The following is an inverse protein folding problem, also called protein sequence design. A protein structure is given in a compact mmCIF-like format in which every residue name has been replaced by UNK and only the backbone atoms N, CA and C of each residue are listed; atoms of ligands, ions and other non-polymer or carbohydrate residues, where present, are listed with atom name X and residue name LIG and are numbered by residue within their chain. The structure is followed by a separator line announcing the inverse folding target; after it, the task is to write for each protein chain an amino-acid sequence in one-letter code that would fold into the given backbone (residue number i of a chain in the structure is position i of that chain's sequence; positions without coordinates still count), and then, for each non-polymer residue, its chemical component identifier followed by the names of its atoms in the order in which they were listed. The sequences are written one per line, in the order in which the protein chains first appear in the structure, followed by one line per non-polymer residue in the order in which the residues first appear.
data_IF_710894071060
#
_entry.id   IF_710894071060
#
_cell.length_a   1.000
_cell.length_b   1.000
_cell.length_c   1.000
_cell.angle_alpha   90.00
_cell.angle_beta   90.00
_cell.angle_gamma   90.00
#
_symmetry.space_group_name_H-M   'P 1'
#
loop_
_entity.id
_entity.type
_entity.pdbx_description
1 polymer ?
#
# COMPACT_ATOMS: atom_id res chain seq x y z
N UNK A 1 30.78 18.55 -51.39
CA UNK A 1 32.09 17.64 -51.63
C UNK A 1 30.78 16.30 -51.92
N UNK A 2 30.91 15.74 -53.19
CA UNK A 2 29.87 14.68 -53.38
C UNK A 2 29.16 13.56 -52.42
N UNK A 3 27.96 13.82 -52.91
CA UNK A 3 26.86 12.68 -53.76
C UNK A 3 27.61 11.31 -53.98
N UNK A 4 26.79 10.22 -53.64
CA UNK A 4 25.40 9.90 -53.94
C UNK A 4 24.76 9.07 -53.75
N UNK A 5 23.43 8.55 -53.98
CA UNK A 5 22.92 7.99 -54.92
C UNK A 5 23.41 6.24 -55.24
N UNK A 6 23.10 5.68 -55.82
CA UNK A 6 21.59 4.67 -56.14
C UNK A 6 20.84 3.82 -55.53
N UNK A 7 19.62 3.70 -55.30
CA UNK A 7 18.66 2.06 -55.03
C UNK A 7 18.99 0.95 -56.43
N UNK A 8 18.26 -0.19 -56.40
CA UNK A 8 18.12 -0.78 -57.37
C UNK A 8 17.81 -2.50 -56.83
N UNK A 9 16.97 -3.53 -56.83
CA UNK A 9 16.60 -4.19 -57.63
C UNK A 9 17.56 -5.40 -58.38
N UNK A 10 16.73 -6.95 -58.62
CA UNK A 10 15.47 -7.63 -58.15
C UNK A 10 15.69 -9.13 -59.52
N UNK A 11 14.95 -9.74 -59.03
CA UNK A 11 14.53 -11.33 -59.72
C UNK A 11 15.69 -11.88 -59.99
N UNK A 12 16.30 -13.32 -59.67
CA UNK A 12 14.83 -14.29 -60.30
C UNK A 12 15.25 -15.87 -59.63
N UNK A 13 14.11 -16.45 -59.45
CA UNK A 13 14.40 -18.31 -59.51
C UNK A 13 14.60 -19.03 -61.02
N UNK A 14 14.63 -20.09 -61.62
CA UNK A 14 14.53 -21.14 -61.34
C UNK A 14 15.12 -22.20 -61.33
N UNK A 15 14.48 -23.66 -61.53
CA UNK A 15 14.63 -24.99 -61.55
C UNK A 15 15.34 -25.55 -60.57
N UNK A 16 15.33 -26.90 -60.01
CA UNK A 16 14.51 -27.99 -60.75
C UNK A 16 15.21 -29.15 -60.99
N UNK A 17 15.40 -30.24 -60.36
CA UNK A 17 14.90 -31.75 -61.17
C UNK A 17 14.73 -33.00 -59.82
N UNK A 18 13.48 -33.75 -60.24
CA UNK A 18 13.32 -34.41 -59.52
C UNK A 18 12.95 -35.91 -60.12
N UNK A 19 13.41 -37.17 -59.28
CA UNK A 19 12.49 -38.36 -59.39
C UNK A 19 12.75 -39.77 -58.09
N UNK A 20 11.41 -39.58 -58.16
CA UNK A 20 10.95 -41.44 -58.00
C UNK A 20 11.68 -42.13 -57.04
N UNK A 21 10.80 -43.43 -56.47
CA UNK A 21 9.66 -43.67 -56.27
C UNK A 21 9.62 -45.01 -55.38
N UNK A 22 8.52 -45.05 -54.20
CA UNK A 22 7.75 -46.31 -53.61
C UNK A 22 7.55 -46.03 -52.51
N UNK A 23 5.99 -46.22 -52.14
CA UNK A 23 4.74 -47.20 -51.81
C UNK A 23 5.59 -47.78 -50.37
N UNK A 24 4.70 -47.54 -49.49
CA UNK A 24 3.54 -47.51 -48.58
C UNK A 24 3.39 -48.10 -47.35
N UNK A 25 2.31 -48.13 -46.48
CA UNK A 25 0.93 -47.57 -46.77
C UNK A 25 0.55 -46.23 -45.38
N UNK A 26 -0.54 -46.37 -45.21
CA UNK A 26 -1.19 -45.64 -44.40
C UNK A 26 -1.73 -45.96 -43.23
N UNK A 27 -2.18 -45.31 -42.27
CA UNK A 27 -3.24 -44.96 -41.09
C UNK A 27 -3.39 -45.30 -39.89
N UNK A 28 -3.97 -44.56 -38.65
CA UNK A 28 -4.50 -43.20 -38.94
C UNK A 28 -4.13 -42.76 -37.18
N UNK A 29 -4.12 -41.46 -36.91
CA UNK A 29 -4.94 -40.89 -35.05
C UNK A 29 -3.00 -40.38 -34.83
N UNK A 30 -3.08 -39.61 -33.95
CA UNK A 30 -4.18 -38.50 -33.02
C UNK A 30 -3.24 -37.31 -33.07
N UNK A 31 -3.85 -36.27 -33.31
CA UNK A 31 -4.30 -35.02 -33.48
C UNK A 31 -4.34 -34.85 -31.88
N UNK A 32 -3.17 -35.15 -30.54
CA UNK A 32 -3.78 -34.44 -29.41
C UNK A 32 -2.68 -34.74 -28.28
N UNK A 33 -1.89 -33.58 -28.29
CA UNK A 33 -0.26 -33.59 -27.87
C UNK A 33 0.76 -32.36 -27.58
N UNK A 34 -0.47 -31.48 -27.59
CA UNK A 34 0.71 -30.12 -26.75
C UNK A 34 -0.17 -29.00 -25.82
N UNK A 35 -1.16 -29.41 -25.66
CA UNK A 35 -2.12 -28.34 -24.80
C UNK A 35 -1.85 -28.96 -23.05
N UNK A 36 -1.29 -30.50 -22.64
CA UNK A 36 -1.30 -30.53 -21.23
C UNK A 36 0.56 -30.66 -20.96
N UNK A 37 1.20 -30.65 -21.73
CA UNK A 37 2.71 -30.60 -20.97
C UNK A 37 2.76 -29.35 -20.91
N UNK A 38 2.25 -28.36 -21.56
CA UNK A 38 2.72 -26.81 -20.95
C UNK A 38 2.29 -26.38 -19.65
N UNK A 39 1.02 -27.30 -19.18
CA UNK A 39 0.44 -27.18 -17.94
C UNK A 39 0.76 -28.02 -16.65
N UNK A 40 1.45 -28.64 -16.75
CA UNK A 40 2.23 -29.84 -16.41
C UNK A 40 3.61 -29.53 -16.04
N UNK A 41 4.05 -28.13 -17.35
CA UNK A 41 5.70 -27.83 -16.98
C UNK A 41 5.56 -26.88 -16.25
N UNK A 42 4.42 -26.19 -16.28
CA UNK A 42 4.22 -24.58 -15.19
C UNK A 42 3.96 -25.41 -13.47
N UNK A 43 3.90 -26.55 -13.51
CA UNK A 43 3.65 -27.32 -12.39
C UNK A 43 4.75 -27.53 -11.24
N UNK A 44 5.60 -27.63 -11.37
CA UNK A 44 7.36 -27.30 -11.46
C UNK A 44 8.42 -26.19 -11.88
N UNK A 45 8.76 -25.62 -10.95
CA UNK A 45 9.77 -25.92 -9.80
C UNK A 45 9.56 -25.16 -8.53
N UNK A 46 8.64 -25.60 -7.29
CA UNK A 46 8.85 -25.65 -6.09
C UNK A 46 9.49 -26.68 -6.01
N UNK A 47 10.98 -26.42 -5.04
CA UNK A 47 11.71 -27.95 -4.99
C UNK A 47 10.81 -28.63 -3.97
N UNK A 48 9.84 -29.99 -4.57
CA UNK A 48 9.33 -29.59 -3.47
C UNK A 48 9.46 -30.34 -2.21
N UNK A 49 9.10 -29.84 -1.69
CA UNK A 49 9.02 -30.03 0.01
C UNK A 49 8.55 -31.05 -0.14
N UNK A 50 8.78 -32.10 1.41
CA UNK A 50 9.05 -33.55 1.72
C UNK A 50 7.05 -33.36 2.44
N UNK A 51 6.37 -34.41 1.63
CA UNK A 51 4.86 -34.71 2.16
C UNK A 51 5.11 -34.94 3.72
N UNK A 52 3.95 -35.01 3.87
CA UNK A 52 3.35 -35.88 5.30
C UNK A 52 3.72 -36.53 5.87
N UNK A 53 3.08 -37.94 4.80
CA UNK A 53 3.96 -39.41 4.87
C UNK A 53 5.49 -39.80 4.67
N UNK A 54 6.16 -38.59 3.43
CA UNK A 54 7.70 -38.42 3.53
C UNK A 54 8.09 -37.97 4.92
N UNK A 55 8.09 -36.97 5.56
CA UNK A 55 8.32 -36.66 6.72
C UNK A 55 8.11 -37.57 8.16
N UNK A 56 7.10 -38.58 7.60
CA UNK A 56 6.72 -38.98 9.16
C UNK A 56 7.69 -40.64 8.59
N UNK A 57 7.69 -41.05 7.58
CA UNK A 57 8.47 -42.38 7.24
C UNK A 57 10.14 -41.52 7.79
N UNK A 58 10.39 -40.87 7.28
CA UNK A 58 11.83 -40.28 7.21
C UNK A 58 12.41 -39.77 8.64
N UNK A 59 11.21 -40.00 9.64
CA UNK A 59 11.43 -39.68 10.80
C UNK A 59 11.25 -40.89 12.01
N UNK A 60 10.90 -41.46 11.32
CA UNK A 60 11.04 -43.02 11.86
C UNK A 60 9.48 -43.38 12.48
N UNK A 61 8.33 -43.47 12.17
CA UNK A 61 7.33 -43.42 12.21
C UNK A 61 6.26 -43.40 13.35
N UNK A 62 5.36 -44.24 13.36
CA UNK A 62 4.48 -43.80 14.43
C UNK A 62 4.27 -43.93 15.96
N UNK A 63 5.74 -45.08 16.32
CA UNK A 63 5.37 -45.81 17.97
C UNK A 63 5.59 -44.32 18.52
N UNK A 64 4.96 -43.81 19.88
CA UNK A 64 5.35 -42.96 20.62
C UNK A 64 5.71 -41.01 19.72
N UNK A 65 4.88 -41.49 18.55
CA UNK A 65 5.24 -39.69 17.83
C UNK A 65 4.55 -39.14 18.55
N UNK A 66 2.69 -39.62 18.57
CA UNK A 66 1.89 -38.85 19.86
C UNK A 66 2.00 -37.73 20.66
N UNK A 67 2.97 -38.31 21.76
CA UNK A 67 3.70 -38.40 23.00
C UNK A 67 4.66 -36.97 22.85
N UNK A 68 5.37 -36.77 21.64
CA UNK A 68 7.09 -35.94 21.57
C UNK A 68 6.67 -34.76 20.83
N UNK A 69 7.12 -33.21 20.61
CA UNK A 69 7.00 -32.56 20.35
C UNK A 69 6.81 -32.47 18.62
N UNK A 70 7.53 -33.29 18.07
CA UNK A 70 7.67 -33.54 16.48
C UNK A 70 6.43 -33.39 15.93
N UNK A 71 4.71 -33.97 16.87
CA UNK A 71 3.47 -33.31 16.34
C UNK A 71 3.27 -31.86 16.31
N UNK A 72 4.35 -31.14 16.19
CA UNK A 72 4.20 -29.35 16.28
C UNK A 72 4.79 -28.94 15.02
N UNK A 73 5.39 -30.27 14.44
CA UNK A 73 6.04 -30.11 13.02
C UNK A 73 5.23 -30.75 12.47
N UNK A 74 4.25 -31.74 12.54
CA UNK A 74 3.36 -32.46 11.77
C UNK A 74 2.07 -31.60 11.46
N UNK A 75 1.78 -30.92 13.02
CA UNK A 75 0.19 -30.10 12.86
C UNK A 75 0.89 -29.06 11.53
N UNK A 76 1.72 -28.36 11.72
CA UNK A 76 2.54 -27.04 10.68
C UNK A 76 2.57 -27.46 9.07
N UNK A 77 2.65 -28.57 9.25
CA UNK A 77 3.35 -29.13 7.65
C UNK A 77 1.37 -29.79 7.00
N UNK A 78 0.86 -30.10 7.61
CA UNK A 78 -0.55 -30.36 7.70
C UNK A 78 -0.88 -29.16 7.20
N UNK A 79 -1.15 -27.88 7.79
CA UNK A 79 -1.48 -26.66 7.87
C UNK A 79 -1.33 -26.37 6.60
N UNK A 80 0.10 -26.10 6.23
CA UNK A 80 0.75 -25.64 4.87
C UNK A 80 0.13 -26.22 3.59
N UNK A 81 -0.36 -27.52 3.91
CA UNK A 81 -0.55 -28.45 2.65
C UNK A 81 -2.11 -28.29 2.59
N UNK A 82 -2.99 -27.63 3.58
CA UNK A 82 -4.43 -27.64 3.65
C UNK A 82 -4.82 -26.06 2.76
N UNK A 83 -3.73 -25.21 2.64
CA UNK A 83 -3.88 -24.29 1.91
C UNK A 83 -3.35 -24.56 0.64
N UNK A 84 -4.49 -23.38 -0.19
CA UNK A 84 -4.56 -23.56 -1.42
C UNK A 84 -3.40 -22.92 -1.96
N UNK A 85 -2.61 -23.29 -3.31
CA UNK A 85 -1.80 -22.52 -4.15
C UNK A 85 -2.26 -20.95 -4.27
N UNK A 86 -3.39 -20.92 -4.54
CA UNK A 86 -3.78 -19.10 -4.74
C UNK A 86 -3.60 -18.59 -3.22
N UNK A 87 -3.41 -19.03 -2.24
CA UNK A 87 -2.83 -18.22 -1.11
C UNK A 87 -1.69 -18.38 -0.75
N UNK A 88 -0.86 -17.48 -1.63
CA UNK A 88 1.08 -17.35 -1.13
C UNK A 88 1.27 -16.65 -0.30
N UNK A 89 0.34 -15.45 0.56
CA UNK A 89 1.02 -14.86 1.32
C UNK A 89 0.67 -15.43 2.80
N UNK A 90 -0.75 -16.64 2.85
CA UNK A 90 -0.75 -17.58 4.04
C UNK A 90 0.55 -18.53 3.87
N UNK A 91 0.61 -19.37 3.15
CA UNK A 91 1.57 -20.04 2.76
C UNK A 91 2.88 -19.34 3.12
N UNK A 92 2.85 -18.19 2.97
CA UNK A 92 4.44 -18.17 3.50
C UNK A 92 4.22 -18.16 5.09
N UNK A 93 3.32 -17.27 5.84
CA UNK A 93 3.42 -17.68 7.07
C UNK A 93 3.05 -19.54 7.57
N UNK A 94 2.08 -20.06 7.14
CA UNK A 94 2.72 -21.33 7.16
C UNK A 94 4.21 -21.86 6.90
N UNK A 95 4.54 -21.19 6.05
CA UNK A 95 6.29 -22.12 5.95
C UNK A 95 6.94 -21.43 6.95
N UNK A 96 6.81 -19.99 7.62
CA UNK A 96 7.40 -19.62 8.26
C UNK A 96 7.19 -20.43 9.70
N UNK A 97 5.91 -21.08 10.24
CA UNK A 97 5.63 -21.88 11.19
C UNK A 97 5.84 -23.22 11.30
N UNK A 98 6.51 -23.94 10.14
CA UNK A 98 7.40 -25.00 10.14
C UNK A 98 8.45 -24.95 10.06
N UNK A 99 9.41 -23.72 9.55
CA UNK A 99 10.74 -23.77 10.03
C UNK A 99 10.62 -23.41 11.67
N UNK A 100 9.57 -22.56 12.06
CA UNK A 100 9.64 -22.36 13.76
C UNK A 100 9.94 -23.64 14.63
N UNK A 101 8.68 -24.63 14.27
CA UNK A 101 8.41 -25.91 14.94
C UNK A 101 9.66 -26.63 14.26
N UNK A 102 10.30 -26.85 13.25
CA UNK A 102 11.39 -27.15 13.01
C UNK A 102 12.58 -27.16 13.86
N UNK A 103 12.72 -25.45 14.63
CA UNK A 103 13.95 -24.85 15.16
C UNK A 103 13.39 -25.91 16.50
N UNK A 104 12.39 -25.23 16.97
CA UNK A 104 11.95 -25.60 18.46
C UNK A 104 11.60 -27.18 18.65
N UNK A 105 11.78 -28.09 17.84
CA UNK A 105 12.09 -29.52 17.69
C UNK A 105 13.53 -29.72 17.87
N UNK A 106 14.75 -29.11 17.24
CA UNK A 106 15.36 -29.28 17.52
C UNK A 106 16.20 -29.15 18.58
N UNK A 107 16.35 -27.34 18.99
CA UNK A 107 16.30 -26.90 20.26
C UNK A 107 16.06 -27.59 21.39
N UNK A 108 14.81 -28.57 21.50
CA UNK A 108 14.46 -29.23 22.44
C UNK A 108 14.93 -30.69 22.42
N UNK A 109 15.80 -30.92 21.32
CA UNK A 109 16.70 -32.44 21.39
C UNK A 109 17.88 -32.03 21.51
N UNK A 110 18.54 -30.96 21.84
CA UNK A 110 19.60 -29.90 22.22
C UNK A 110 20.49 -30.58 20.69
N UNK A 111 19.95 -30.44 19.13
CA UNK A 111 20.63 -30.75 18.15
C UNK A 111 20.63 -31.80 17.87
N UNK A 112 20.85 -33.25 18.71
CA UNK A 112 21.13 -34.75 18.58
C UNK A 112 19.78 -35.86 18.52
N UNK A 113 19.42 -36.70 17.49
CA UNK A 113 18.76 -38.22 17.90
C UNK A 113 18.26 -38.04 16.85
N UNK A 114 17.65 -39.49 16.44
CA UNK A 114 16.84 -39.96 15.59
C UNK A 114 15.91 -39.33 14.48
N UNK A 115 15.11 -38.18 14.80
CA UNK A 115 14.97 -37.47 13.92
C UNK A 115 15.30 -35.63 13.30
N UNK A 116 16.15 -35.29 14.16
CA UNK A 116 16.65 -34.33 13.97
C UNK A 116 17.14 -34.10 12.31
N UNK A 117 18.06 -34.96 12.10
CA UNK A 117 18.52 -34.79 10.13
C UNK A 117 17.25 -34.60 9.17
N UNK A 118 15.75 -35.44 9.53
CA UNK A 118 14.61 -35.07 8.92
C UNK A 118 14.12 -33.49 9.16
N UNK A 119 14.20 -33.25 10.31
CA UNK A 119 13.26 -31.88 10.63
C UNK A 119 14.32 -30.98 10.65
N UNK A 120 15.64 -31.53 10.39
CA UNK A 120 16.83 -29.91 9.50
C UNK A 120 15.91 -29.96 8.32
N UNK A 121 16.14 -31.06 7.27
CA UNK A 121 15.76 -31.32 5.70
C UNK A 121 14.46 -30.24 5.58
N UNK A 122 13.14 -30.59 6.27
CA UNK A 122 12.27 -30.23 6.04
C UNK A 122 11.90 -28.27 6.58
N UNK A 123 13.05 -28.12 7.64
CA UNK A 123 13.07 -26.80 7.78
C UNK A 123 13.95 -26.14 6.66
N UNK A 124 14.86 -26.35 5.95
CA UNK A 124 15.77 -25.99 4.84
C UNK A 124 14.69 -25.99 3.45
N UNK A 125 13.82 -27.05 3.44
CA UNK A 125 12.89 -27.24 2.45
C UNK A 125 12.25 -25.94 2.58
N UNK A 126 11.37 -26.06 4.00
CA UNK A 126 10.43 -24.68 3.78
C UNK A 126 11.37 -22.89 3.64
N UNK A 127 12.50 -23.17 4.14
CA UNK A 127 12.70 -21.59 4.18
C UNK A 127 13.41 -21.65 2.27
N UNK A 128 13.65 -22.88 1.30
CA UNK A 128 14.15 -22.72 0.19
C UNK A 128 12.44 -22.48 -0.60
N UNK A 129 11.51 -22.99 0.08
CA UNK A 129 10.01 -22.58 -0.46
C UNK A 129 9.67 -21.25 -0.42
N UNK A 130 9.86 -20.35 0.70
CA UNK A 130 9.36 -19.01 1.35
C UNK A 130 9.94 -18.25 -0.29
N UNK A 131 11.38 -18.40 -0.58
CA UNK A 131 12.09 -17.79 -1.37
C UNK A 131 11.53 -17.98 -3.04
N UNK A 132 10.46 -18.92 -3.25
CA UNK A 132 9.93 -19.26 -4.54
C UNK A 132 8.44 -18.38 -4.64
N UNK A 133 8.12 -17.85 -3.33
CA UNK A 133 6.44 -17.35 -4.01
C UNK A 133 7.00 -16.16 -4.28
N UNK A 134 6.30 -15.87 -5.37
CA UNK A 134 6.01 -14.22 -6.62
C UNK A 134 5.32 -13.24 -4.62
N UNK A 135 6.41 -12.30 -5.11
CA UNK A 135 6.46 -11.24 -4.07
C UNK A 135 5.48 -9.89 -3.89
N UNK A 136 4.47 -10.05 -5.06
CA UNK A 136 3.42 -9.39 -5.37
C UNK A 136 2.45 -10.14 -4.63
N UNK A 137 1.98 -11.52 -5.62
CA UNK A 137 1.20 -12.14 -4.72
C UNK A 137 1.04 -12.66 -3.33
N UNK A 138 1.64 -12.43 -2.43
CA UNK A 138 2.92 -12.58 -1.46
C UNK A 138 1.73 -11.29 -0.82
N UNK A 139 2.42 -10.09 -1.25
CA UNK A 139 1.42 -8.48 -0.84
C UNK A 139 0.07 -8.81 -0.59
N UNK A 140 -0.39 -8.96 -1.66
CA UNK A 140 -1.97 -8.84 -1.92
C UNK A 140 -2.55 -10.00 -0.94
N UNK A 141 -2.05 -11.42 -0.75
CA UNK A 141 -2.59 -12.52 -0.12
C UNK A 141 -2.06 -11.87 1.52
N UNK A 142 -1.31 -11.52 1.93
CA UNK A 142 -0.96 -10.38 3.30
C UNK A 142 -1.74 -9.75 3.64
N UNK A 143 -2.27 -8.60 2.96
CA UNK A 143 -3.26 -7.95 3.13
C UNK A 143 -4.38 -8.29 3.37
N UNK A 144 -4.92 -9.27 2.77
CA UNK A 144 -6.22 -10.12 3.22
C UNK A 144 -6.14 -10.86 4.11
N UNK A 145 -5.34 -11.33 4.98
CA UNK A 145 -4.65 -11.93 6.03
C UNK A 145 -4.89 -10.62 7.01
N UNK A 146 -4.54 -9.80 6.97
CA UNK A 146 -4.42 -8.41 7.55
C UNK A 146 -5.36 -8.11 7.64
N UNK A 147 -6.51 -8.01 6.93
CA UNK A 147 -8.19 -7.39 6.98
C UNK A 147 -8.83 -8.55 7.35
N UNK A 148 -8.62 -9.45 7.30
CA UNK A 148 -9.54 -10.51 8.00
C UNK A 148 -9.17 -10.45 9.67
N UNK A 149 -8.26 -10.24 10.23
CA UNK A 149 -7.69 -10.25 11.32
C UNK A 149 -8.31 -9.07 12.36
N UNK A 150 -8.32 -8.17 11.04
CA UNK A 150 -8.98 -6.70 11.83
C UNK A 150 -10.48 -7.28 11.66
N UNK A 151 -10.90 -7.95 10.48
CA UNK A 151 -12.57 -8.27 10.76
C UNK A 151 -13.03 -9.17 11.80
N UNK A 152 -11.91 -10.04 12.25
CA UNK A 152 -12.10 -10.41 13.40
C UNK A 152 -11.93 -9.91 15.03
N UNK A 153 -11.37 -8.44 15.02
CA UNK A 153 -11.49 -7.91 16.45
C UNK A 153 -10.25 -8.40 16.58
N UNK A 154 -9.38 -8.75 16.12
CA UNK A 154 -7.77 -8.88 16.74
C UNK A 154 -6.68 -7.82 16.17
N UNK A 155 -5.89 -7.59 17.07
CA UNK A 155 -4.66 -6.35 16.23
C UNK A 155 -3.45 -7.07 15.76
N UNK A 156 -3.68 -6.57 14.20
CA UNK A 156 -2.66 -7.66 13.17
C UNK A 156 -0.78 -7.16 13.55
N UNK A 157 -0.48 -6.29 14.24
CA UNK A 157 0.47 -5.97 14.79
C UNK A 157 0.78 -6.84 16.26
N UNK A 158 -0.22 -7.59 17.02
CA UNK A 158 0.20 -8.76 17.73
C UNK A 158 0.60 -10.02 17.48
N UNK A 159 0.53 -10.52 15.86
CA UNK A 159 0.75 -11.97 15.56
C UNK A 159 2.43 -12.13 15.39
N UNK A 160 2.82 -13.03 15.97
CA UNK A 160 4.67 -13.22 16.05
C UNK A 160 5.40 -13.73 14.44
N UNK A 161 3.79 -14.00 13.70
CA UNK A 161 4.88 -14.11 12.56
C UNK A 161 4.45 -13.31 11.68
N UNK A 162 4.31 -11.97 11.97
CA UNK A 162 4.51 -10.74 11.78
C UNK A 162 4.16 -9.98 9.80
N UNK A 163 2.83 -10.56 9.75
CA UNK A 163 2.33 -10.66 8.45
C UNK A 163 2.33 -9.03 8.08
N UNK A 164 2.62 -8.06 8.43
CA UNK A 164 2.79 -6.51 8.09
C UNK A 164 4.18 -6.25 7.62
N UNK A 165 5.25 -6.96 8.10
CA UNK A 165 6.64 -6.89 7.88
C UNK A 165 6.96 -7.61 6.88
N UNK A 166 6.09 -8.85 6.71
CA UNK A 166 6.34 -9.87 5.54
C UNK A 166 5.90 -9.11 4.26
N UNK A 167 4.85 -8.46 4.67
CA UNK A 167 4.00 -7.70 3.77
C UNK A 167 4.95 -6.44 2.85
N UNK A 168 5.62 -5.74 4.18
CA UNK A 168 6.64 -4.99 3.46
C UNK A 168 7.95 -5.74 2.89
N UNK A 169 8.55 -6.23 3.16
CA UNK A 169 9.55 -7.52 2.61
C UNK A 169 9.22 -8.11 1.47
N UNK A 170 8.23 -8.41 1.27
CA UNK A 170 7.54 -8.40 -0.17
C UNK A 170 7.28 -7.37 -1.30
N UNK A 171 6.81 -6.48 -0.44
CA UNK A 171 6.55 -5.55 -1.71
C UNK A 171 8.03 -4.93 -1.96
N UNK A 172 9.30 -4.36 -1.30
CA UNK A 172 10.11 -3.68 -1.11
C UNK A 172 11.04 -5.29 -2.25
N UNK A 173 10.64 -6.12 -2.44
CA UNK A 173 11.17 -7.17 -3.50
C UNK A 173 10.85 -7.12 -4.58
N UNK A 174 9.88 -6.29 -5.16
CA UNK A 174 9.22 -6.02 -6.51
C UNK A 174 10.38 -4.64 -7.06
N UNK A 175 10.94 -5.36 -8.03
CA UNK A 175 11.09 -4.84 -9.73
C UNK A 175 10.16 -3.38 -9.89
N UNK A 176 10.66 -2.17 -9.94
CA UNK A 176 10.35 -1.20 -9.51
C UNK A 176 8.88 -0.92 -10.80
N UNK A 177 8.98 -1.27 -12.21
CA UNK A 177 7.70 -1.42 -13.09
C UNK A 177 6.78 -2.23 -12.41
N UNK A 178 6.99 -3.32 -11.64
CA UNK A 178 5.84 -4.37 -11.06
C UNK A 178 5.36 -3.18 -10.16
N UNK A 179 6.35 -2.67 -9.13
CA UNK A 179 5.75 -1.99 -7.99
C UNK A 179 4.90 -1.06 -8.43
N UNK A 180 5.20 -0.29 -8.96
CA UNK A 180 4.61 1.07 -9.73
C UNK A 180 2.98 0.85 -10.36
N UNK A 181 2.89 -0.78 -11.32
CA UNK A 181 1.76 -1.66 -11.83
C UNK A 181 0.49 -1.52 -10.59
N UNK A 182 1.37 -2.39 -9.41
CA UNK A 182 0.86 -2.96 -8.24
C UNK A 182 -0.15 -1.78 -7.64
N UNK A 183 0.94 -0.14 -7.36
CA UNK A 183 0.40 0.73 -6.97
C UNK A 183 -0.72 1.28 -7.76
N UNK A 184 -0.65 1.59 -9.03
CA UNK A 184 -1.81 1.90 -9.80
C UNK A 184 -3.11 0.87 -9.52
N UNK A 185 -3.08 -0.11 -9.43
CA UNK A 185 -4.07 -1.28 -9.11
C UNK A 185 -4.32 -0.84 -7.86
N UNK A 186 -4.17 -0.28 -6.74
CA UNK A 186 -4.31 0.20 -5.59
C UNK A 186 -5.38 1.75 -5.42
N UNK A 187 -4.71 2.61 -6.50
CA UNK A 187 -4.96 3.48 -6.78
C UNK A 187 -6.59 3.27 -7.50
N UNK A 188 -6.70 2.76 -8.69
CA UNK A 188 -7.99 2.32 -9.33
C UNK A 188 -8.96 1.24 -8.19
N UNK A 189 -8.45 1.20 -7.23
CA UNK A 189 -9.05 -0.12 -6.34
C UNK A 189 -10.18 1.48 -4.94
N UNK A 190 -9.16 2.30 -4.79
CA UNK A 190 -9.37 3.45 -4.25
C UNK A 190 -10.37 4.06 -4.91
N UNK A 191 -10.01 4.71 -6.68
CA UNK A 191 -11.29 5.20 -7.42
C UNK A 191 -12.72 4.43 -7.24
N UNK A 192 -12.18 2.95 -7.46
CA UNK A 192 -13.78 2.50 -7.69
C UNK A 192 -14.58 2.32 -6.39
N UNK A 193 -14.19 2.67 -4.89
CA UNK A 193 -14.98 2.98 -3.93
C UNK A 193 -15.94 4.37 -3.84
N UNK A 194 -15.75 4.77 -5.12
CA UNK A 194 -16.64 5.78 -5.45
C UNK A 194 -18.15 5.26 -5.99
N UNK A 195 -17.97 4.66 -6.56
CA UNK A 195 -19.01 3.62 -7.18
C UNK A 195 -20.12 2.99 -5.67
N UNK A 196 -19.32 2.44 -4.71
CA UNK A 196 -19.66 1.73 -3.43
C UNK A 196 -21.53 3.09 -3.39
N UNK A 197 -22.61 2.48 -3.19
CA UNK A 197 -23.96 3.05 -3.24
C UNK A 197 -24.52 3.18 -1.21
N UNK A 198 -23.24 2.52 -0.71
CA UNK A 198 -23.08 2.50 0.71
C UNK A 198 -22.31 3.63 1.49
N UNK A 199 -21.32 4.31 0.33
CA UNK A 199 -20.72 5.50 0.91
C UNK A 199 -21.40 6.60 1.00
N UNK A 200 -21.25 7.52 2.34
CA UNK A 200 -21.17 8.43 2.19
C UNK A 200 -21.32 9.77 1.42
N UNK A 201 -22.11 10.80 1.08
CA UNK A 201 -22.23 11.78 -0.31
C UNK A 201 -20.59 12.43 -0.25
N UNK A 202 -20.33 13.21 0.94
CA UNK A 202 -18.84 13.63 1.32
C UNK A 202 -18.05 13.06 0.80
N UNK A 203 -17.72 11.48 1.28
CA UNK A 203 -17.04 10.81 0.85
C UNK A 203 -16.85 10.43 -0.44
N UNK A 204 -17.95 10.25 -1.04
CA UNK A 204 -17.88 10.10 -2.85
C UNK A 204 -17.36 11.29 -3.39
N UNK A 205 -17.55 12.49 -3.15
CA UNK A 205 -16.93 13.98 -3.70
C UNK A 205 -15.81 13.75 -3.41
N UNK A 206 -15.12 13.25 -2.55
CA UNK A 206 -13.60 13.22 -2.04
C UNK A 206 -12.75 12.00 -2.24
N UNK A 207 -13.30 11.41 -2.84
CA UNK A 207 -12.80 10.47 -3.92
C UNK A 207 -13.15 10.84 -5.27
N UNK A 208 -14.13 11.62 -5.46
CA UNK A 208 -13.53 12.19 -6.66
C UNK A 208 -13.17 13.23 -7.15
N UNK A 209 -12.64 14.22 -6.24
CA UNK A 209 -11.44 15.16 -6.34
C UNK A 209 -10.42 14.53 -6.35
N UNK A 210 -10.09 13.65 -5.46
CA UNK A 210 -8.68 12.99 -5.54
C UNK A 210 -8.50 11.55 -6.91
N UNK A 211 -9.34 11.53 -7.73
CA UNK A 211 -9.14 10.46 -8.89
C UNK A 211 -9.11 11.48 -9.61
N UNK A 212 -9.12 12.81 -10.09
CA UNK A 212 -9.18 14.52 -10.55
C UNK A 212 -7.90 14.38 -11.09
N UNK A 213 -6.80 14.47 -9.75
CA UNK A 213 -5.44 14.28 -9.96
C UNK A 213 -4.49 13.09 -9.86
N UNK A 214 -5.28 11.98 -10.09
CA UNK A 214 -4.33 10.59 -10.44
C UNK A 214 -3.66 10.95 -11.87
N UNK A 215 -3.55 11.80 -12.93
CA UNK A 215 -3.07 11.27 -14.10
C UNK A 215 -1.78 12.58 -13.76
N UNK A 216 -1.46 13.28 -12.54
CA UNK A 216 -0.50 14.30 -12.54
C UNK A 216 0.96 13.09 -11.91
N UNK A 217 0.68 11.81 -11.16
CA UNK A 217 1.28 11.35 -10.54
C UNK A 217 1.74 10.22 -11.78
N UNK A 218 3.32 10.57 -11.74
CA UNK A 218 3.84 9.76 -12.59
C UNK A 218 4.43 8.91 -13.02
N UNK A 219 5.12 8.84 -11.25
CA UNK A 219 5.47 7.31 -10.85
C UNK A 219 5.22 7.14 -9.41
N UNK A 220 5.13 6.25 -9.49
CA UNK A 220 4.75 5.27 -7.58
C UNK A 220 6.17 4.50 -7.66
N UNK A 221 6.58 4.54 -6.47
CA UNK A 221 7.98 4.02 -6.17
C UNK A 221 8.17 3.90 -4.71
N UNK A 222 8.62 2.50 -4.44
CA UNK A 222 9.46 2.38 -2.56
C UNK A 222 10.01 3.71 -2.44
N UNK A 223 9.90 3.93 -1.05
CA UNK A 223 10.85 5.42 -0.53
C UNK A 223 12.29 5.05 -0.66
N UNK A 224 12.92 5.26 -1.45
CA UNK A 224 14.38 5.44 -1.72
C UNK A 224 15.17 6.47 -0.41
N UNK A 225 15.82 6.17 0.58
CA UNK A 225 16.09 6.56 1.93
C UNK A 225 15.49 6.45 2.91
N UNK A 226 13.94 5.71 3.03
CA UNK A 226 13.00 5.34 3.88
C UNK A 226 11.92 6.65 4.09
N UNK A 227 11.97 7.64 3.87
CA UNK A 227 10.58 9.03 3.74
C UNK A 227 9.63 8.33 2.71
N UNK A 228 8.64 7.92 2.91
CA UNK A 228 7.62 7.99 2.38
C UNK A 228 6.88 9.46 1.81
N UNK A 229 5.95 9.47 1.23
CA UNK A 229 5.18 10.87 0.88
C UNK A 229 4.83 11.01 -0.92
N UNK A 230 4.80 12.08 -1.18
CA UNK A 230 4.62 13.19 -2.35
C UNK A 230 5.63 13.81 -2.50
N UNK A 231 6.20 14.00 -4.11
CA UNK A 231 7.37 14.86 -4.44
C UNK A 231 6.82 15.50 -5.73
N UNK A 232 7.08 16.74 -5.52
CA UNK A 232 6.68 17.89 -6.69
C UNK A 232 8.56 17.61 -7.58
N UNK A 233 8.31 17.23 -8.90
CA UNK A 233 9.57 17.30 -9.48
C UNK A 233 9.87 18.70 -10.21
N UNK A 234 10.71 19.47 -9.54
CA UNK A 234 11.18 20.84 -9.75
C UNK A 234 11.52 21.36 -11.33
N UNK A 235 12.03 20.09 -11.82
CA UNK A 235 11.96 20.04 -13.71
C UNK A 235 10.92 20.22 -14.18
N UNK A 236 9.82 20.06 -13.85
CA UNK A 236 8.49 20.01 -14.56
C UNK A 236 7.80 21.66 -14.53
N UNK A 237 7.27 21.62 -15.80
CA UNK A 237 6.61 23.16 -16.35
C UNK A 237 5.64 23.31 -15.01
N UNK A 238 5.26 24.54 -14.26
CA UNK A 238 4.09 25.17 -13.28
C UNK A 238 3.19 24.45 -14.17
N UNK A 239 2.78 24.82 -15.50
CA UNK A 239 1.83 24.46 -16.14
C UNK A 239 1.45 23.10 -16.51
N UNK A 240 2.31 21.73 -16.18
CA UNK A 240 2.38 20.28 -16.46
C UNK A 240 3.37 20.27 -15.19
N UNK A 241 2.81 20.06 -13.81
CA UNK A 241 3.46 19.70 -12.57
C UNK A 241 3.41 18.51 -12.28
N UNK A 242 4.59 17.36 -12.66
CA UNK A 242 4.76 16.14 -12.31
C UNK A 242 5.32 16.11 -10.81
N UNK A 243 4.25 14.21 -10.25
CA UNK A 243 4.29 13.88 -9.05
C UNK A 243 5.25 12.76 -8.72
N UNK A 244 5.99 12.66 -8.19
CA UNK A 244 6.53 11.31 -8.12
C UNK A 244 5.74 10.64 -6.04
N UNK A 245 4.78 9.72 -6.71
CA UNK A 245 4.80 9.32 -4.61
C UNK A 245 5.62 7.85 -4.45
N UNK A 246 6.55 8.29 -3.45
CA UNK A 246 6.86 7.06 -2.53
C UNK A 246 6.05 6.40 -1.46
N UNK A 247 5.39 5.50 -1.80
CA UNK A 247 4.08 4.59 -1.82
C UNK A 247 4.89 3.95 0.24
N UNK A 248 4.83 4.18 1.42
CA UNK A 248 4.55 3.42 2.79
C UNK A 248 4.09 2.47 2.44
N UNK A 249 4.53 1.34 2.45
CA UNK A 249 3.94 -0.29 2.28
C UNK A 249 3.84 -0.87 4.26
N UNK A 250 4.18 0.13 4.93
CA UNK A 250 4.02 -0.47 6.25
C UNK A 250 2.37 -0.95 6.68
N UNK A 251 1.78 -1.78 5.74
CA UNK A 251 0.40 -2.16 5.84
C UNK A 251 -0.43 -2.63 6.93
N UNK A 252 0.27 -2.14 8.77
CA UNK A 252 0.19 -2.74 9.69
C UNK A 252 -1.78 -2.62 9.81
N UNK A 253 -2.49 -2.09 9.08
CA UNK A 253 -4.13 -2.02 8.87
C UNK A 253 -4.52 -2.12 7.98
N UNK A 254 -3.79 -3.16 7.07
CA UNK A 254 -4.30 -4.09 5.43
C UNK A 254 -4.64 -3.17 4.89
N UNK A 255 -5.85 -3.53 3.58
CA UNK A 255 -5.67 -3.04 2.68
C UNK A 255 -6.42 -1.51 3.42
N UNK A 256 -6.91 -0.75 3.98
CA UNK A 256 -7.70 0.08 4.48
C UNK A 256 -6.28 1.05 4.87
N UNK A 257 -5.53 0.85 5.26
CA UNK A 257 -3.96 1.45 5.69
C UNK A 257 -3.65 2.21 4.20
N UNK A 258 -3.68 0.78 3.44
CA UNK A 258 -3.13 1.30 2.17
C UNK A 258 -3.58 1.92 1.42
N UNK A 259 -5.01 2.22 1.08
CA UNK A 259 -6.31 3.21 0.31
C UNK A 259 -6.08 3.97 1.05
N UNK A 260 -5.83 4.33 2.37
CA UNK A 260 -5.95 5.60 3.09
C UNK A 260 -5.10 6.41 2.94
N UNK A 261 -3.41 5.74 2.57
CA UNK A 261 -2.43 6.56 2.41
C UNK A 261 -2.22 7.35 1.24
N UNK A 262 -2.51 6.04 0.13
CA UNK A 262 -3.31 6.72 -1.32
C UNK A 262 -4.02 8.07 -1.08
N UNK A 263 -4.91 7.97 -0.27
CA UNK A 263 -6.10 9.08 -0.42
C UNK A 263 -5.07 9.89 0.63
N UNK A 264 -3.92 10.00 1.57
CA UNK A 264 -3.80 10.93 2.53
C UNK A 264 -2.89 11.84 1.02
N UNK A 265 -1.83 11.09 0.40
CA UNK A 265 -1.06 11.52 -0.81
C UNK A 265 -1.33 12.09 -2.11
N UNK A 266 -2.73 11.44 -2.17
CA UNK A 266 -3.60 12.39 -3.33
C UNK A 266 -3.79 13.87 -2.83
N UNK A 267 -4.43 13.96 -1.42
CA UNK A 267 -4.47 14.84 -0.81
C UNK A 267 -3.93 16.18 -0.90
N UNK A 268 -2.37 15.72 -0.84
CA UNK A 268 -1.30 17.13 -0.88
C UNK A 268 -1.37 17.17 -2.52
N UNK A 269 -1.82 16.49 -3.76
CA UNK A 269 -1.54 16.94 -4.73
C UNK A 269 -3.26 18.01 -5.29
N UNK A 270 -3.91 17.52 -4.62
CA UNK A 270 -5.31 18.43 -4.66
C UNK A 270 -5.57 19.50 -3.95
N UNK A 271 -4.95 19.46 -3.35
CA UNK A 271 -4.77 20.81 -2.08
C UNK A 271 -3.21 21.67 -3.13
N UNK A 272 -2.08 21.43 -3.75
CA UNK A 272 -1.40 21.96 -4.18
C UNK A 272 -1.88 22.57 -5.58
N UNK A 273 -3.08 21.52 -6.20
CA UNK A 273 -3.63 22.59 -7.47
C UNK A 273 -4.28 23.18 -7.10
N UNK A 274 -5.08 22.94 -5.75
CA UNK A 274 -6.47 24.02 -5.51
C UNK A 274 -5.87 25.48 -4.39
N UNK A 275 -4.66 25.27 -4.22
CA UNK A 275 -4.19 26.57 -3.41
C UNK A 275 -2.62 27.16 -4.03
N UNK A 276 -2.23 26.68 -4.96
CA UNK A 276 -0.90 27.15 -5.49
C UNK A 276 0.22 27.20 -4.99
N UNK A 277 0.05 26.28 -3.54
CA UNK A 277 0.90 25.84 -2.97
C UNK A 277 2.63 25.53 -3.23
N UNK A 278 3.41 26.09 -2.36
CA UNK A 278 4.95 25.67 -2.48
C UNK A 278 5.34 24.10 -2.51
N UNK A 279 6.41 23.36 -2.99
CA UNK A 279 7.17 22.10 -3.19
C UNK A 279 6.09 21.25 -2.03
N UNK A 280 6.60 22.25 -1.11
CA UNK A 280 6.08 22.06 0.63
C UNK A 280 4.55 21.33 0.84
N UNK A 281 3.90 21.79 0.14
CA UNK A 281 2.06 21.18 0.03
C UNK A 281 1.64 21.92 0.81
N UNK A 282 1.69 23.06 1.67
CA UNK A 282 0.96 23.56 2.28
C UNK A 282 -0.35 23.81 2.21
N UNK A 283 -1.52 23.73 2.70
CA UNK A 283 -2.90 23.47 2.84
C UNK A 283 -3.31 24.68 3.28
N UNK A 284 -3.00 26.06 2.74
CA UNK A 284 -2.89 27.32 2.47
C UNK A 284 -2.84 28.02 1.61
N UNK A 285 -3.98 28.97 1.32
CA UNK A 285 -4.08 29.91 -0.19
C UNK A 285 -2.82 30.31 -0.45
N UNK A 286 -2.20 30.65 -1.64
CA UNK A 286 -1.03 31.39 -1.71
C UNK A 286 -1.85 32.92 -1.84
N UNK A 287 -0.48 33.46 -1.12
CA UNK A 287 -0.96 34.95 -0.90
C UNK A 287 -2.17 35.46 0.53
N UNK A 288 -2.21 35.12 1.26
CA UNK A 288 -3.03 34.25 2.90
C UNK A 288 -1.97 35.77 3.45
N UNK A 289 -2.98 36.19 4.16
CA UNK A 289 -2.09 37.02 5.69
C UNK A 289 -1.70 35.76 6.66
N UNK A 290 -0.96 36.28 7.55
CA UNK A 290 -0.77 35.98 8.10
C UNK A 290 -1.81 35.98 9.88
N UNK A 291 -2.99 36.70 9.30
CA UNK A 291 -4.23 36.74 9.83
C UNK A 291 -5.02 35.80 9.56
N UNK A 292 -5.29 35.62 8.55
CA UNK A 292 -5.70 33.83 8.27
C UNK A 292 -5.20 32.76 8.01
N UNK A 293 -4.02 32.99 8.38
CA UNK A 293 -3.61 31.52 8.77
C UNK A 293 -3.56 31.27 9.92
N UNK A 294 -3.00 32.17 10.91
CA UNK A 294 -3.92 32.26 12.58
C UNK A 294 -5.28 31.61 12.43
N UNK A 295 -6.39 32.39 11.72
CA UNK A 295 -7.83 31.68 12.04
C UNK A 295 -7.64 30.47 11.51
N UNK A 296 -6.85 29.99 9.99
CA UNK A 296 -7.27 28.78 10.03
C UNK A 296 -6.68 27.78 10.51
N UNK A 297 -5.58 28.12 11.39
CA UNK A 297 -4.83 27.33 12.08
C UNK A 297 -5.62 26.51 13.70
N UNK A 298 -6.42 28.03 14.03
CA UNK A 298 -7.07 27.63 15.50
C UNK A 298 -8.44 26.65 14.62
N UNK A 299 -9.03 26.72 13.97
CA UNK A 299 -10.15 26.77 12.92
C UNK A 299 -9.80 24.79 13.24
N UNK A 300 -9.19 24.53 12.34
CA UNK A 300 -8.27 23.38 12.73
C UNK A 300 -7.84 22.63 13.44
N UNK A 301 -7.25 23.00 14.36
CA UNK A 301 -6.84 23.03 15.71
C UNK A 301 -7.90 22.32 16.99
N UNK A 302 -9.37 23.10 16.86
CA UNK A 302 -10.51 23.13 17.29
C UNK A 302 -11.04 21.66 17.02
N UNK A 303 -11.27 21.66 15.51
CA UNK A 303 -12.17 20.96 14.65
C UNK A 303 -10.82 19.37 15.15
N UNK A 304 -9.61 19.26 14.87
CA UNK A 304 -9.10 18.04 15.42
C UNK A 304 -9.32 17.89 16.95
N UNK A 305 -9.24 18.66 17.93
CA UNK A 305 -9.65 18.48 19.64
C UNK A 305 -10.99 17.99 19.38
N UNK A 306 -11.77 18.44 18.69
CA UNK A 306 -13.33 17.92 18.90
C UNK A 306 -13.64 16.38 18.44
N UNK A 307 -12.66 16.27 17.47
CA UNK A 307 -12.21 14.74 16.81
C UNK A 307 -12.11 13.97 17.66
N UNK A 308 -11.17 14.34 18.73
CA UNK A 308 -10.33 13.24 19.46
C UNK A 308 -11.32 13.07 20.56
N UNK A 309 -12.38 14.15 21.00
CA UNK A 309 -12.97 13.95 21.92
C UNK A 309 -14.28 12.90 21.73
N UNK A 310 -14.79 12.73 20.48
CA UNK A 310 -15.56 12.16 19.51
C UNK A 310 -14.97 10.75 19.70
N UNK A 311 -13.47 10.59 19.38
CA UNK A 311 -13.18 9.13 19.41
C UNK A 311 -12.97 8.19 20.86
N UNK A 312 -12.79 9.70 21.85
CA UNK A 312 -12.26 8.70 22.83
C UNK A 312 -13.75 8.54 23.65
N UNK A 313 -14.91 9.07 23.15
CA UNK A 313 -16.71 8.63 23.32
C UNK A 313 -16.65 7.49 22.85
N UNK A 314 -16.18 7.01 21.38
CA UNK A 314 -16.78 6.23 20.75
C UNK A 314 -16.11 4.64 21.34
N UNK A 315 -17.42 3.89 21.55
CA UNK A 315 -17.19 2.16 22.04
C UNK A 315 -17.11 1.33 20.81
N UNK A 316 -17.43 1.87 19.63
CA UNK A 316 -17.41 1.09 18.55
C UNK A 316 -16.24 0.74 18.01
N UNK A 317 -14.88 1.56 18.10
CA UNK A 317 -14.03 1.26 17.68
C UNK A 317 -13.00 0.31 18.76
N UNK A 318 -12.23 -0.87 18.45
CA UNK A 318 -11.22 -1.60 19.00
C UNK A 318 -10.27 -0.88 19.19
N UNK A 319 -9.26 -0.64 20.22
CA UNK A 319 -7.94 -0.61 20.76
C UNK A 319 -7.29 -0.13 19.49
N UNK A 320 -6.63 -1.05 18.73
CA UNK A 320 -6.07 -0.78 17.56
C UNK A 320 -6.75 0.40 16.35
N UNK A 321 -7.69 0.06 16.12
CA UNK A 321 -8.61 1.11 15.49
C UNK A 321 -8.32 2.43 16.22
N UNK A 322 -8.80 2.32 17.33
CA UNK A 322 -8.40 3.98 17.99
C UNK A 322 -7.14 4.46 18.00
N UNK A 323 -6.08 3.66 18.44
CA UNK A 323 -4.69 3.82 17.95
C UNK A 323 -4.72 4.66 16.87
N UNK A 324 -4.74 3.94 15.24
CA UNK A 324 -4.76 4.19 14.20
C UNK A 324 -5.30 5.92 13.74
N UNK A 325 -6.41 5.83 14.33
CA UNK A 325 -7.46 7.47 14.51
C UNK A 325 -6.28 8.26 15.51
N UNK A 326 -6.18 8.10 16.43
CA UNK A 326 -5.38 8.74 17.40
C UNK A 326 -4.26 9.16 16.90
N UNK A 327 -3.18 8.28 16.07
CA UNK A 327 -2.27 8.84 15.66
C UNK A 327 -2.08 9.55 14.70
N UNK A 328 -3.11 9.73 13.36
CA UNK A 328 -3.48 10.56 12.78
C UNK A 328 -3.91 12.04 13.27
N UNK A 329 -4.87 11.80 13.95
CA UNK A 329 -5.23 13.16 14.68
C UNK A 329 -4.26 14.11 15.34
N UNK A 330 -3.33 13.32 16.06
CA UNK A 330 -2.18 13.79 16.46
C UNK A 330 -1.00 14.39 15.72
N UNK A 331 -1.20 13.38 14.46
CA UNK A 331 -0.08 13.58 13.46
C UNK A 331 -0.46 14.82 12.81
N UNK A 332 -1.94 15.30 12.80
CA UNK A 332 -2.35 16.56 12.04
C UNK A 332 -2.10 17.57 12.82
N UNK A 333 -2.29 17.34 14.29
CA UNK A 333 -1.40 18.58 15.13
C UNK A 333 -0.36 18.62 15.62
N UNK A 334 0.64 18.36 14.87
CA UNK A 334 2.01 18.59 15.18
C UNK A 334 2.66 20.12 15.11
N UNK A 335 3.21 20.13 15.98
CA UNK A 335 3.43 21.96 16.34
C UNK A 335 5.14 21.61 15.68
N UNK A 336 5.63 22.95 14.99
CA UNK A 336 6.49 22.95 14.02
C UNK A 336 6.88 22.56 13.15
N UNK A 337 5.70 21.80 12.60
CA UNK A 337 5.94 20.80 11.36
C UNK A 337 6.13 21.53 10.19
N UNK A 338 5.33 22.32 10.02
CA UNK A 338 5.86 23.16 8.45
C UNK A 338 7.11 23.79 8.48
N UNK A 339 7.34 24.57 9.74
CA UNK A 339 8.62 24.83 9.53
C UNK A 339 9.79 24.19 9.13
N UNK A 340 9.51 23.09 10.01
CA UNK A 340 10.69 22.07 9.92
C UNK A 340 10.05 20.97 8.17
N UNK A 341 9.33 21.41 7.83
CA UNK A 341 9.60 21.01 6.22
C UNK A 341 9.94 22.08 5.65
N UNK A 342 9.25 23.16 5.78
CA UNK A 342 10.54 24.59 5.05
C UNK A 342 11.54 24.49 5.68
N UNK A 343 12.03 24.06 6.40
CA UNK A 343 14.02 24.45 6.37
C UNK A 343 14.35 23.21 6.34
N UNK A 344 13.89 21.48 5.76
CA UNK A 344 13.95 20.59 5.07
C UNK A 344 13.91 20.66 3.76
N UNK A 345 13.25 21.28 2.98
CA UNK A 345 12.95 21.78 1.22
C UNK A 345 13.94 22.64 1.03
N UNK A 346 13.88 23.77 1.81
CA UNK A 346 15.58 24.82 1.29
C UNK A 346 16.52 24.14 0.97
N UNK A 347 16.76 23.57 2.75
CA UNK A 347 18.69 22.46 2.65
C UNK A 347 18.48 21.61 1.13
N UNK A 348 17.28 20.99 0.68
CA UNK A 348 17.59 20.10 -0.28
C UNK A 348 17.23 21.09 -1.71
N UNK A 349 17.28 22.35 -1.54
CA UNK A 349 17.50 23.25 -2.76
C UNK A 349 15.97 23.22 -3.69
N UNK A 350 14.91 22.68 -2.70
CA UNK A 350 13.38 22.82 -3.26
C UNK A 350 12.65 23.93 -3.44
N UNK A 351 13.09 24.83 -2.51
CA UNK A 351 11.99 26.20 -2.30
C UNK A 351 13.27 27.38 -2.23
N UNK A 352 12.67 28.47 -2.10
CA UNK A 352 13.74 29.44 -2.17
C UNK A 352 14.09 30.11 -0.80
N UNK A 353 15.10 31.03 -0.08
CA UNK A 353 15.18 31.11 1.17
C UNK A 353 14.04 32.44 1.51
N UNK A 354 13.18 32.82 0.19
CA UNK A 354 11.95 33.70 0.49
C UNK A 354 11.12 32.80 0.98
N UNK A 355 10.58 31.73 0.39
CA UNK A 355 9.52 30.61 0.37
C UNK A 355 9.52 30.22 1.99
N UNK A 356 10.54 30.10 2.40
CA UNK A 356 11.41 29.37 3.45
C UNK A 356 10.50 30.24 4.54
N UNK A 357 11.14 31.78 4.51
CA UNK A 357 11.11 32.74 5.65
C UNK A 357 9.45 32.90 5.86
N UNK A 358 8.53 32.53 4.34
CA UNK A 358 7.13 33.13 4.07
C UNK A 358 6.40 32.12 5.15
N UNK A 359 6.84 30.46 5.22
CA UNK A 359 6.16 29.50 5.52
C UNK A 359 6.85 29.66 6.98
N UNK A 360 7.66 29.75 7.48
CA UNK A 360 8.43 29.88 8.86
C UNK A 360 7.38 31.08 9.29
N UNK A 361 7.31 32.18 8.80
CA UNK A 361 6.05 33.30 9.57
C UNK A 361 4.54 32.73 9.40
N UNK A 362 4.36 32.01 8.65
CA UNK A 362 2.77 31.77 8.63
C UNK A 362 3.11 30.44 9.42
N UNK A 363 3.88 29.61 9.76
CA UNK A 363 3.76 28.41 11.11
C UNK A 363 4.28 28.98 12.27
N UNK A 364 4.45 30.66 12.75
CA UNK A 364 5.02 31.32 13.75
C UNK A 364 3.33 31.72 14.12
N UNK A 365 2.37 32.69 13.05
CA UNK A 365 0.99 32.70 12.87
C UNK A 365 0.77 31.60 13.59
N UNK A 366 0.67 30.05 13.14
CA UNK A 366 -0.15 29.42 13.64
C UNK A 366 0.17 29.09 15.31
N UNK A 367 1.61 28.84 15.06
CA UNK A 367 2.18 28.58 16.55
C UNK A 367 1.85 26.90 16.96
N UNK A 368 1.08 26.46 17.88
CA UNK A 368 1.47 25.24 18.05
C UNK A 368 0.40 24.25 17.24
N UNK A 369 -0.02 25.06 16.14
CA UNK A 369 -1.30 24.27 15.06
C UNK A 369 -0.22 24.64 13.81
N UNK A 370 0.95 24.95 13.48
CA UNK A 370 1.42 24.55 12.42
C UNK A 370 1.35 23.65 11.85
N UNK A 371 1.44 22.36 12.22
CA UNK A 371 1.23 20.87 11.54
C UNK A 371 -0.18 20.35 11.04
N UNK A 372 -1.12 21.27 10.97
CA UNK A 372 -2.57 21.77 10.23
C UNK A 372 -2.56 22.49 9.01
N UNK A 373 -1.29 22.91 9.03
CA UNK A 373 -1.09 23.93 7.65
C UNK A 373 -0.65 22.83 6.57
N UNK A 374 -0.24 21.59 6.87
CA UNK A 374 0.05 20.74 5.96
C UNK A 374 -0.59 19.90 6.14
N UNK A 375 -1.37 18.76 7.36
CA UNK A 375 -1.80 17.29 7.04
C UNK A 375 -3.14 17.84 7.81
N UNK A 376 -4.05 18.70 8.03
CA UNK A 376 -5.41 18.49 8.05
C UNK A 376 -6.13 17.63 7.09
N UNK A 377 -6.01 18.35 5.83
CA UNK A 377 -6.93 17.81 4.68
C UNK A 377 -6.52 16.53 4.33
N UNK A 378 -5.29 16.16 4.62
CA UNK A 378 -4.69 14.73 4.36
C UNK A 378 -5.00 13.65 5.41
N UNK A 379 -5.23 13.53 6.36
CA UNK A 379 -5.58 12.80 7.27
C UNK A 379 -7.19 12.26 8.05
N UNK A 380 -8.09 13.53 7.64
CA UNK A 380 -9.49 13.61 7.84
C UNK A 380 -9.31 12.67 6.18
N UNK A 381 -9.33 12.79 4.94
CA UNK A 381 -9.37 12.26 4.01
C UNK A 381 -9.22 10.76 4.08
N UNK A 382 -7.59 10.52 4.64
CA UNK A 382 -7.57 9.04 5.11
C UNK A 382 -8.25 8.43 6.08
N UNK A 383 -8.57 9.01 7.28
CA UNK A 383 -9.74 8.25 8.47
C UNK A 383 -11.14 8.20 7.38
N UNK A 384 -11.44 8.56 6.84
CA UNK A 384 -12.95 8.46 5.66
C UNK A 384 -12.57 7.64 5.34
N UNK A 385 -11.56 6.79 4.72
CA UNK A 385 -11.19 5.46 3.86
C UNK A 385 -11.06 4.31 4.62
N UNK A 386 -10.67 4.60 6.21
CA UNK A 386 -10.75 3.81 7.55
C UNK A 386 -11.88 3.30 7.94
N UNK A 387 -12.76 4.44 8.11
CA UNK A 387 -14.02 4.34 8.87
C UNK A 387 -15.05 3.33 7.56
N UNK A 388 -14.66 3.43 6.23
CA UNK A 388 -15.46 2.70 5.29
C UNK A 388 -15.48 1.46 5.10
N UNK A 389 -13.90 1.23 5.07
CA UNK A 389 -13.38 0.21 4.95
C UNK A 389 -13.63 -0.75 5.87
N UNK A 390 -13.65 -0.60 7.04
CA UNK A 390 -14.11 -0.69 8.47
C UNK A 390 -15.70 -1.09 8.50
N UNK A 391 -16.37 -0.61 7.99
CA UNK A 391 -18.05 -0.65 8.27
C UNK A 391 -18.52 -0.11 9.12
N UNK A 392 -18.06 0.87 9.94
CA UNK A 392 -18.46 1.71 11.25
C UNK A 392 -19.27 2.91 10.67
N UNK A 393 -20.33 2.07 11.54
CA UNK A 393 -21.87 3.29 11.63
C UNK A 393 -21.83 4.41 11.07
N UNK A 394 -22.53 4.82 10.24
CA UNK A 394 -22.78 6.28 9.49
C UNK A 394 -22.97 7.50 10.79
N UNK A 395 -23.45 6.99 11.52
CA UNK A 395 -24.06 7.74 12.93
C UNK A 395 -23.57 7.75 13.94
N UNK A 396 -21.94 7.18 13.79
CA UNK A 396 -21.14 7.16 14.87
C UNK A 396 -20.59 8.80 14.86
N UNK A 397 -20.53 9.05 16.09
CA UNK A 397 -20.43 10.42 16.23
C UNK A 397 -19.18 10.92 16.20
N UNK A 398 -18.30 10.21 16.18
CA UNK A 398 -16.72 10.58 15.15
C UNK A 398 -16.84 10.51 13.76
N UNK A 399 -17.44 10.12 12.93
CA UNK A 399 -17.49 9.55 11.74
C UNK A 399 -18.36 10.94 11.20
N UNK A 400 -19.41 11.32 12.00
CA UNK A 400 -20.50 12.32 11.53
C UNK A 400 -19.61 13.50 11.26
N UNK A 401 -18.97 13.87 13.05
CA UNK A 401 -18.27 15.07 12.69
C UNK A 401 -16.72 14.84 11.20
N UNK A 402 -16.04 13.93 11.44
CA UNK A 402 -15.22 13.83 10.32
C UNK A 402 -15.57 13.92 9.28
N UNK A 403 -17.02 13.48 8.76
CA UNK A 403 -17.78 13.76 7.50
C UNK A 403 -17.92 15.20 7.19
N UNK A 404 -18.54 15.68 8.16
CA UNK A 404 -18.69 17.51 8.15
C UNK A 404 -17.33 18.40 7.63
N UNK A 405 -16.15 18.02 8.69
CA UNK A 405 -14.39 18.56 8.43
C UNK A 405 -14.04 17.91 7.27
N UNK A 406 -13.86 16.91 6.55
CA UNK A 406 -13.73 16.63 5.44
C UNK A 406 -14.44 17.03 4.11
N UNK A 407 -15.83 17.91 4.34
CA UNK A 407 -16.62 18.40 3.31
C UNK A 407 -16.22 19.48 3.14
N UNK A 408 -16.06 20.38 4.73
CA UNK A 408 -15.13 21.49 4.58
C UNK A 408 -14.55 21.89 4.33
N UNK A 409 -13.28 21.26 4.38
CA UNK A 409 -11.76 21.31 3.62
C UNK A 409 -11.75 20.72 2.33
N UNK A 410 -13.12 19.86 1.50
CA UNK A 410 -13.40 19.55 -0.02
C UNK A 410 -13.31 21.01 -0.42
N UNK A 411 -14.64 21.81 0.18
CA UNK A 411 -15.59 23.05 -0.33
C UNK A 411 -14.29 24.29 -0.30
N UNK A 412 -13.65 24.54 0.80
CA UNK A 412 -12.18 25.17 0.64
C UNK A 412 -11.66 24.96 -0.79
N UNK A 413 -10.96 23.90 -1.09
CA UNK A 413 -10.43 23.35 -2.12
C UNK A 413 -11.05 24.13 -3.21
N UNK A 414 -12.10 23.60 -3.23
CA UNK A 414 -13.15 23.43 -4.07
C UNK A 414 -13.73 25.67 -4.58
N UNK A 415 -13.49 26.29 -3.59
CA UNK A 415 -13.92 27.14 -4.15
C UNK A 415 -12.25 27.93 -4.23
N UNK A 416 -11.06 27.68 -3.89
CA UNK A 416 -9.96 28.38 -4.47
C UNK A 416 -9.59 27.86 -5.86
N UNK A 417 -9.82 26.57 -6.19
CA UNK A 417 -10.07 26.17 -7.83
C UNK A 417 -10.52 27.27 -8.65
N UNK A 418 -11.79 27.54 -7.82
CA UNK A 418 -12.68 28.82 -8.62
C UNK A 418 -12.19 30.31 -8.88
N UNK A 419 -11.60 30.43 -8.02
CA UNK A 419 -10.83 32.00 -8.18
C UNK A 419 -11.74 32.78 -7.11
N UNK A 420 -12.64 32.02 -6.17
CA UNK A 420 -13.69 32.92 -5.67
C UNK A 420 -12.87 33.86 -4.42
N UNK A 421 -13.47 35.14 -4.17
CA UNK A 421 -13.39 35.59 -3.21
C UNK A 421 -13.76 35.09 -1.72
N UNK A 422 -12.45 35.24 -0.74
CA UNK A 422 -12.78 34.36 0.49
C UNK A 422 -14.02 34.53 1.24
N UNK A 423 -14.50 33.38 2.28
CA UNK A 423 -15.69 33.46 2.88
C UNK A 423 -15.12 34.39 4.16
N UNK A 424 -15.51 35.02 4.54
CA UNK A 424 -15.76 35.82 5.76
C UNK A 424 -15.89 34.88 6.50
N UNK A 425 -15.19 34.27 7.84
CA UNK A 425 -16.25 33.43 8.75
C UNK A 425 -17.49 34.14 9.62
N UNK A 426 -18.70 33.55 9.15
CA UNK A 426 -19.69 33.79 9.52
C UNK A 426 -19.75 34.70 10.86
N UNK A 427 -20.27 36.02 10.63
CA UNK A 427 -20.34 36.40 11.80
C UNK A 427 -21.58 36.51 12.88
N UNK A 428 -21.14 35.95 14.26
CA UNK A 428 -22.54 35.78 14.97
C UNK A 428 -23.75 36.50 15.38
N UNK A 429 -24.72 36.25 15.17
CA UNK A 429 -25.67 37.15 14.82
C UNK A 429 -25.79 38.37 15.71
N UNK A 430 -25.84 39.35 15.98
CA UNK A 430 -25.67 40.54 16.66
C UNK A 430 -27.26 40.69 17.26
N UNK A 431 -27.39 40.50 18.35
CA UNK A 431 -28.12 40.58 19.56
C UNK A 431 -28.13 41.88 20.19
#
# INVERSE_FOLDING_TARGET
MRTHEVAGQTHDTPQVTAARSRSGPRSPGSFQGTAGNAVVARMVTVSRMMTEDQFTQGTGGTSRRDRSQITKVDGALAAFYALPDTRPGARLLALKDIVSACGDYVAHKGGAGSRVAGTNRLGDQARAAQGQLDPEGVFRDLLTVIDRTMEEGKHPGLDLRDPAGEALRASQSLPAPRFDAMMRDFVRKLGALREDETLPEETRSVIGELMAVVPLVTVMQYPQGGKGGMKLDPAAAEDDPAFTFNVDTQVRGGTSFLLGHIAHELTHVAAHQAFGSSPVMELVQSGATDQEVAALARERQQTLAELKAALAGSAEFDDFQRDMLEEKLVYGAQPLKLELYASTFEKAGKITAAQKERLVGWGTAAGNASGTLVEYDTVLNQMLIYLHMWRTSQDNPFYVLLRKAAQAAFDRRSRARAGGPEDQPAQPPQG
#
